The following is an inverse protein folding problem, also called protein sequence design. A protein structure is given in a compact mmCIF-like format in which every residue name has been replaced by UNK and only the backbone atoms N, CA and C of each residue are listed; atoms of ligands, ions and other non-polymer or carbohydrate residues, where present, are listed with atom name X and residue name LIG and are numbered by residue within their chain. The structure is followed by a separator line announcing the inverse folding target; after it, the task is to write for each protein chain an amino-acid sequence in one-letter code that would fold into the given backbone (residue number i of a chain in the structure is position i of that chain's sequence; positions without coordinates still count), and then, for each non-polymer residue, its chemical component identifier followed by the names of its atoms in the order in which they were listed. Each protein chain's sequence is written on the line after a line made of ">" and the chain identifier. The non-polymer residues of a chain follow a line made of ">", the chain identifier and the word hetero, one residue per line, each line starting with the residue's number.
data_IF_592503080854
#
_entry.id   IF_592503080854
#
_cell.length_a   1.000
_cell.length_b   1.000
_cell.length_c   1.000
_cell.angle_alpha   90.00
_cell.angle_beta   90.00
_cell.angle_gamma   90.00
#
_symmetry.space_group_name_H-M   'P 1'
#
loop_
_entity.id
_entity.type
_entity.pdbx_description
1 polymer ?
#
# COMPACT_ATOMS: atom_id res chain seq x y z
N UNK A 1 51.73 27.86 -55.87
CA UNK A 1 51.29 26.87 -55.97
C UNK A 1 51.71 25.45 -55.01
N UNK A 2 52.37 26.43 -54.02
CA UNK A 2 53.03 25.15 -52.76
C UNK A 2 52.23 25.39 -51.82
N UNK A 3 50.25 26.01 -51.29
CA UNK A 3 49.81 25.78 -50.77
C UNK A 3 48.62 24.72 -50.61
N UNK A 4 48.07 24.04 -51.63
CA UNK A 4 47.10 23.64 -52.38
C UNK A 4 47.35 22.09 -52.31
N UNK A 5 48.39 21.55 -52.13
CA UNK A 5 49.17 20.36 -52.11
C UNK A 5 49.14 19.82 -50.53
N UNK A 6 49.33 21.17 -49.94
CA UNK A 6 49.11 20.65 -48.17
C UNK A 6 47.53 20.69 -47.85
N UNK A 7 46.85 21.27 -48.46
CA UNK A 7 45.22 21.40 -47.98
C UNK A 7 44.59 20.11 -48.51
N UNK A 8 45.33 19.29 -49.80
CA UNK A 8 44.75 17.93 -50.27
C UNK A 8 45.03 16.95 -48.89
N UNK A 9 46.22 17.15 -48.82
CA UNK A 9 47.12 15.75 -47.88
C UNK A 9 46.69 15.97 -46.82
N UNK A 10 46.32 16.79 -46.07
CA UNK A 10 45.34 17.11 -44.82
C UNK A 10 43.79 16.27 -44.87
N UNK A 11 43.20 16.51 -45.67
CA UNK A 11 41.72 16.53 -45.86
C UNK A 11 41.98 14.94 -46.58
N UNK A 12 43.11 13.91 -46.98
CA UNK A 12 42.98 13.07 -47.09
C UNK A 12 42.91 12.31 -45.71
N UNK A 13 43.72 12.76 -44.87
CA UNK A 13 44.58 12.25 -43.81
C UNK A 13 43.00 12.17 -42.64
N UNK A 14 42.48 13.40 -42.71
CA UNK A 14 41.37 13.32 -41.65
C UNK A 14 39.98 12.41 -42.69
N UNK A 15 40.00 12.50 -43.50
CA UNK A 15 39.05 11.06 -44.46
C UNK A 15 39.00 9.64 -43.95
N UNK A 16 40.19 9.78 -44.12
CA UNK A 16 41.07 7.68 -43.60
C UNK A 16 40.66 7.82 -41.92
N UNK A 17 40.87 9.06 -41.09
CA UNK A 17 40.23 8.43 -39.83
C UNK A 17 38.86 8.28 -39.42
N UNK A 18 38.36 8.63 -40.10
CA UNK A 18 36.73 9.32 -40.15
C UNK A 18 36.16 7.78 -40.56
N UNK A 19 37.04 6.25 -40.79
CA UNK A 19 36.20 5.86 -42.02
C UNK A 19 36.62 4.65 -41.16
N UNK A 20 37.88 4.56 -39.97
CA UNK A 20 38.30 3.44 -39.18
C UNK A 20 37.29 3.39 -37.84
N UNK A 21 36.87 4.45 -37.56
CA UNK A 21 35.93 4.48 -36.48
C UNK A 21 34.40 4.08 -36.63
N UNK A 22 34.14 3.44 -37.00
CA UNK A 22 32.49 2.96 -37.66
C UNK A 22 32.75 1.37 -37.58
N UNK A 23 33.01 0.80 -37.04
CA UNK A 23 33.14 -0.44 -37.00
C UNK A 23 33.08 -1.22 -35.49
N UNK A 24 32.76 -0.79 -34.35
CA UNK A 24 32.72 -1.02 -33.64
C UNK A 24 31.61 -0.61 -32.26
N UNK A 25 30.32 -0.71 -32.81
CA UNK A 25 29.34 -0.31 -32.21
C UNK A 25 28.62 -1.99 -32.38
N UNK A 26 29.05 -3.16 -32.25
CA UNK A 26 27.95 -4.40 -32.21
C UNK A 26 27.50 -3.95 -30.71
N UNK A 27 26.65 -3.08 -30.29
CA UNK A 27 25.66 -3.09 -29.32
C UNK A 27 25.03 -4.45 -28.78
N UNK A 28 25.48 -5.52 -28.24
CA UNK A 28 24.94 -6.23 -27.68
C UNK A 28 23.46 -5.89 -26.93
N UNK A 29 22.76 -6.18 -27.71
CA UNK A 29 21.12 -5.89 -26.74
C UNK A 29 20.85 -7.27 -26.37
N UNK A 30 21.88 -7.27 -24.99
CA UNK A 30 21.26 -8.21 -24.33
C UNK A 30 19.27 -8.29 -23.95
N UNK A 31 19.09 -8.41 -24.62
CA UNK A 31 17.58 -8.73 -24.61
C UNK A 31 17.17 -9.78 -23.21
N UNK A 32 16.92 -9.01 -22.07
CA UNK A 32 16.68 -9.63 -21.22
C UNK A 32 15.46 -10.21 -20.90
N UNK A 33 14.56 -10.74 -21.93
CA UNK A 33 13.37 -11.07 -21.73
C UNK A 33 13.01 -11.65 -19.91
N UNK A 34 12.51 -10.27 -19.39
CA UNK A 34 12.24 -10.32 -17.93
C UNK A 34 10.49 -11.10 -18.77
N UNK A 35 10.13 -12.81 -18.29
CA UNK A 35 8.95 -12.86 -18.57
C UNK A 35 7.90 -12.23 -17.65
N UNK A 36 7.51 -10.85 -18.05
CA UNK A 36 6.50 -10.33 -17.02
C UNK A 36 5.37 -11.31 -17.08
N UNK A 37 5.15 -12.74 -16.63
CA UNK A 37 3.86 -12.89 -16.38
C UNK A 37 3.44 -12.36 -14.93
N UNK A 38 2.49 -11.73 -15.39
CA UNK A 38 1.69 -11.19 -14.00
C UNK A 38 1.08 -12.53 -13.62
N UNK A 39 1.52 -11.92 -11.63
CA UNK A 39 1.12 -13.09 -10.52
C UNK A 39 -1.02 -13.81 -11.41
N UNK A 40 -0.83 -14.93 -11.44
CA UNK A 40 -2.07 -15.46 -11.63
C UNK A 40 -2.96 -15.34 -10.41
N UNK A 41 -3.59 -14.28 -10.02
CA UNK A 41 -4.21 -14.26 -8.97
C UNK A 41 -5.37 -15.62 -8.52
N UNK A 42 -5.32 -15.79 -7.24
CA UNK A 42 -6.38 -16.63 -6.53
C UNK A 42 -7.77 -16.33 -6.71
N UNK A 43 -8.72 -17.35 -6.87
CA UNK A 43 -10.22 -16.98 -6.62
C UNK A 43 -10.34 -17.06 -4.88
N UNK A 44 -10.73 -16.02 -4.24
CA UNK A 44 -11.35 -15.56 -3.29
C UNK A 44 -12.35 -16.43 -2.32
N UNK A 45 -13.11 -16.68 -3.91
CA UNK A 45 -14.56 -18.09 -3.30
C UNK A 45 -14.42 -19.05 -3.13
N UNK A 46 -13.22 -19.92 -3.66
CA UNK A 46 -12.46 -21.01 -2.84
C UNK A 46 -12.37 -21.25 -1.60
N UNK A 47 -11.72 -20.16 -1.39
CA UNK A 47 -11.02 -20.01 0.17
C UNK A 47 -12.35 -20.86 1.18
N UNK A 48 -12.10 -22.04 1.91
CA UNK A 48 -13.42 -22.53 2.80
C UNK A 48 -13.19 -22.25 4.02
N UNK A 49 -12.26 -22.07 4.55
CA UNK A 49 -11.67 -21.45 5.77
C UNK A 49 -11.98 -19.79 5.90
N UNK A 50 -13.57 -19.52 6.12
CA UNK A 50 -13.40 -17.97 5.90
C UNK A 50 -12.68 -17.73 7.48
N UNK A 51 -12.56 -17.83 8.49
CA UNK A 51 -11.43 -17.54 9.57
C UNK A 51 -9.33 -17.78 9.42
N UNK A 52 -9.13 -18.21 8.21
CA UNK A 52 -7.99 -18.71 7.91
C UNK A 52 -7.59 -17.20 7.58
N UNK A 53 -5.73 -16.85 7.98
CA UNK A 53 -5.21 -15.98 7.43
C UNK A 53 -5.03 -16.12 5.72
N UNK A 54 -4.41 -14.87 4.91
CA UNK A 54 -4.31 -14.94 3.54
C UNK A 54 -3.86 -13.48 3.19
N UNK A 55 -3.21 -13.60 2.48
CA UNK A 55 -2.33 -12.39 1.94
C UNK A 55 -3.53 -11.80 0.91
N UNK A 56 -3.66 -10.69 0.75
CA UNK A 56 -4.74 -10.21 -0.30
C UNK A 56 -3.74 -9.79 -1.38
N UNK A 57 -2.49 -9.59 -1.59
CA UNK A 57 -1.90 -9.52 -3.01
C UNK A 57 -2.04 -10.55 -3.56
N UNK A 58 -2.43 -12.40 -3.38
CA UNK A 58 -2.65 -13.00 -4.06
C UNK A 58 -3.66 -13.23 -5.01
N UNK A 59 -4.90 -11.83 -4.08
CA UNK A 59 -6.61 -12.14 -4.65
C UNK A 59 -6.53 -11.22 -5.81
N UNK A 60 -6.02 -9.66 -5.47
CA UNK A 60 -6.28 -8.94 -6.25
C UNK A 60 -4.90 -7.95 -6.38
N UNK A 61 -4.20 -7.25 -7.66
CA UNK A 61 -3.49 -6.03 -7.79
C UNK A 61 -4.16 -4.76 -7.97
N UNK A 62 -5.29 -4.78 -7.41
CA UNK A 62 -6.06 -3.17 -7.73
C UNK A 62 -6.11 -2.27 -6.18
N UNK A 63 -5.08 -2.70 -5.49
CA UNK A 63 -4.83 -1.95 -3.90
C UNK A 63 -3.47 -1.39 -4.15
N UNK A 64 -3.10 -0.14 -3.65
CA UNK A 64 -1.95 0.70 -3.55
C UNK A 64 -1.24 0.11 -2.49
N UNK A 65 -0.42 -0.42 -1.47
CA UNK A 65 0.19 -0.50 -0.19
C UNK A 65 1.62 0.27 0.03
N UNK A 66 1.42 1.22 0.89
CA UNK A 66 1.70 1.86 1.68
C UNK A 66 2.06 1.35 3.36
N UNK A 67 2.52 0.38 3.42
CA UNK A 67 2.16 -0.68 4.86
C UNK A 67 3.21 0.45 5.91
N UNK A 68 2.69 1.34 6.38
CA UNK A 68 3.58 2.62 7.37
C UNK A 68 4.27 1.27 8.52
N UNK A 69 4.02 0.50 8.51
CA UNK A 69 4.95 -0.48 9.89
C UNK A 69 5.63 -1.38 9.44
N UNK A 70 5.80 -1.55 8.06
CA UNK A 70 6.78 -2.08 6.97
C UNK A 70 8.19 -1.06 6.84
N UNK A 71 8.06 0.26 7.06
CA UNK A 71 9.25 1.28 7.18
C UNK A 71 9.34 2.21 8.25
N UNK A 72 10.64 2.36 8.28
CA UNK A 72 10.10 3.74 9.60
C UNK A 72 9.07 5.05 9.51
N UNK A 73 8.81 5.12 8.39
CA UNK A 73 7.71 6.18 7.97
C UNK A 73 6.10 5.90 9.25
N UNK A 74 6.67 5.96 10.31
CA UNK A 74 5.60 5.85 11.06
C UNK A 74 6.00 6.06 12.52
N UNK A 75 4.70 6.42 13.08
CA UNK A 75 4.68 6.58 14.84
C UNK A 75 5.86 6.35 15.94
N UNK A 76 6.44 5.00 15.44
CA UNK A 76 7.29 4.14 15.64
C UNK A 76 8.43 4.35 15.88
N UNK A 77 8.62 5.22 14.75
CA UNK A 77 10.23 5.54 13.76
C UNK A 77 10.80 4.39 13.65
N UNK A 78 10.13 3.40 13.22
CA UNK A 78 11.13 1.55 13.45
C UNK A 78 10.07 0.83 12.52
N UNK A 79 10.92 0.25 11.31
CA UNK A 79 10.07 -0.75 10.96
C UNK A 79 9.65 -1.84 12.22
N UNK A 80 8.68 -2.41 12.19
CA UNK A 80 8.17 -3.66 12.78
C UNK A 80 7.72 -4.75 12.28
N UNK A 81 6.96 -4.53 11.00
CA UNK A 81 6.69 -5.58 10.12
C UNK A 81 8.04 -5.89 8.96
N UNK A 82 7.86 -7.18 8.50
CA UNK A 82 9.42 -7.53 8.25
C UNK A 82 8.97 -7.31 6.31
N UNK A 83 7.92 -7.07 6.25
CA UNK A 83 7.87 -7.01 4.83
C UNK A 83 6.45 -5.94 4.46
N UNK A 84 6.11 -5.65 3.14
CA UNK A 84 5.00 -4.68 3.03
C UNK A 84 3.41 -5.49 2.78
N UNK A 85 3.67 -6.65 3.00
CA UNK A 85 2.45 -7.24 3.41
C UNK A 85 1.19 -7.74 3.89
N UNK A 86 -0.07 -7.04 3.16
CA UNK A 86 -1.37 -7.28 3.75
C UNK A 86 -1.93 -8.90 4.15
N UNK A 87 -1.65 -9.15 5.40
CA UNK A 87 -2.45 -10.55 6.19
C UNK A 87 -3.58 -10.25 6.71
N UNK A 88 -4.84 -10.40 6.10
CA UNK A 88 -6.46 -10.83 6.88
C UNK A 88 -6.94 -12.09 6.71
N UNK A 89 -8.15 -12.07 7.21
CA UNK A 89 -8.84 -13.34 7.76
C UNK A 89 -9.44 -13.25 6.19
N UNK A 90 -9.67 -14.48 5.33
CA UNK A 90 -10.56 -14.38 4.73
C UNK A 90 -11.84 -13.95 4.02
N UNK A 91 -12.70 -13.49 5.46
CA UNK A 91 -13.75 -13.39 5.42
C UNK A 91 -13.58 -10.94 5.14
N UNK A 92 -12.46 -11.06 5.50
CA UNK A 92 -12.01 -9.48 5.49
C UNK A 92 -12.14 -9.17 4.29
N UNK A 93 -10.90 -10.56 3.61
CA UNK A 93 -10.25 -10.11 2.36
C UNK A 93 -11.67 -10.26 1.05
N UNK A 94 -12.58 -10.86 1.74
CA UNK A 94 -13.98 -11.36 0.58
C UNK A 94 -14.86 -9.24 0.27
N UNK A 95 -14.81 -9.21 1.93
CA UNK A 95 -15.34 -7.68 1.84
C UNK A 95 -14.97 -6.44 1.48
N UNK A 96 -13.03 -6.61 1.67
CA UNK A 96 -12.16 -5.42 1.01
C UNK A 96 -12.22 -5.31 -0.63
N UNK A 97 -12.66 -6.53 -1.18
CA UNK A 97 -12.20 -6.79 -2.72
C UNK A 97 -13.86 -6.02 -2.67
N UNK A 98 -14.87 -6.45 -2.37
CA UNK A 98 -16.34 -5.35 -3.06
C UNK A 98 -16.08 -4.09 -2.64
N UNK A 99 -15.68 -3.79 -1.53
CA UNK A 99 -15.07 -2.52 -0.77
C UNK A 99 -14.42 -1.62 -2.20
N UNK A 100 -13.27 -2.28 -2.65
CA UNK A 100 -12.78 -2.07 -3.64
C UNK A 100 -12.76 -1.88 -5.10
N UNK A 101 -13.76 -2.50 -5.69
CA UNK A 101 -14.48 -2.79 -6.57
C UNK A 101 -15.83 -1.68 -6.44
N UNK A 102 -16.27 -1.07 -5.35
CA UNK A 102 -17.12 -0.13 -5.40
C UNK A 102 -16.27 1.12 -5.54
N UNK A 103 -15.32 1.56 -4.80
CA UNK A 103 -13.97 2.19 -5.26
C UNK A 103 -13.57 2.92 -6.63
N UNK A 104 -13.16 1.36 -7.40
CA UNK A 104 -12.74 1.45 -8.62
C UNK A 104 -13.98 1.95 -9.67
N UNK A 105 -15.34 1.77 -9.35
CA UNK A 105 -16.49 1.76 -10.29
C UNK A 105 -16.64 3.56 -9.61
N UNK A 106 -15.52 4.57 -8.89
CA UNK A 106 -16.01 5.52 -9.05
C UNK A 106 -14.32 6.63 -9.50
N UNK A 107 -13.27 5.79 -9.96
CA UNK A 107 -12.30 6.14 -10.45
C UNK A 107 -11.21 6.35 -9.20
N UNK A 108 -11.17 5.71 -7.88
CA UNK A 108 -10.57 5.50 -6.70
C UNK A 108 -10.22 4.19 -6.68
N UNK A 109 -8.76 3.64 -5.75
CA UNK A 109 -8.77 2.38 -5.43
C UNK A 109 -8.12 2.55 -4.10
N UNK A 110 -8.52 1.75 -2.91
CA UNK A 110 -7.75 1.98 -1.93
C UNK A 110 -6.34 2.06 -1.57
N UNK A 111 -6.43 2.83 -0.94
CA UNK A 111 -4.19 2.82 -0.38
C UNK A 111 -4.61 1.89 0.94
N UNK A 112 -3.89 1.24 1.16
CA UNK A 112 -3.43 0.44 2.48
C UNK A 112 -2.17 0.80 3.68
N UNK A 113 -2.62 1.22 4.25
CA UNK A 113 -1.80 0.85 5.37
C UNK A 113 -1.42 0.34 6.59
N UNK A 114 -2.31 -0.32 6.99
CA UNK A 114 -2.03 -1.40 8.13
C UNK A 114 -3.21 -2.55 7.84
N UNK A 115 -2.59 -3.13 8.21
CA UNK A 115 -3.72 -4.63 8.53
C UNK A 115 -4.01 -5.50 8.91
N UNK A 116 -3.29 -6.95 9.57
CA UNK A 116 -3.23 -7.64 10.39
C UNK A 116 -2.11 -7.75 11.35
N UNK A 117 -2.38 -7.13 12.46
CA UNK A 117 -1.10 -7.01 13.29
C UNK A 117 -0.55 -7.85 14.46
N UNK A 118 0.32 -8.73 14.78
CA UNK A 118 0.60 -9.56 15.66
C UNK A 118 0.24 -8.40 16.61
N UNK A 119 0.03 -9.80 18.09
CA UNK A 119 -0.13 -8.82 19.25
C UNK A 119 1.17 -8.36 20.11
N UNK A 120 2.23 -9.04 19.52
CA UNK A 120 3.91 -8.58 19.78
C UNK A 120 3.74 -7.16 19.35
N UNK A 121 3.55 -6.46 18.67
CA UNK A 121 3.59 -5.48 17.84
C UNK A 121 2.25 -4.46 18.35
N UNK A 122 1.28 -4.70 18.96
CA UNK A 122 0.53 -4.10 19.58
C UNK A 122 1.08 -4.00 20.83
N UNK A 123 1.53 -4.66 21.65
CA UNK A 123 2.35 -4.25 22.80
C UNK A 123 3.52 -3.34 22.51
N UNK A 124 4.19 -3.26 21.78
CA UNK A 124 5.45 -2.58 21.50
C UNK A 124 4.65 -1.51 21.24
N UNK A 125 3.59 -0.70 20.08
CA UNK A 125 3.01 0.51 20.12
C UNK A 125 2.46 0.53 21.52
N UNK A 126 1.79 -0.04 22.23
CA UNK A 126 1.42 0.27 23.46
C UNK A 126 2.30 0.85 24.76
N UNK A 127 3.28 0.41 24.46
CA UNK A 127 4.45 1.13 25.55
C UNK A 127 5.09 2.40 24.89
N UNK A 128 4.55 2.95 23.98
CA UNK A 128 5.13 4.23 23.46
C UNK A 128 3.78 5.01 23.46
N UNK A 129 2.70 4.76 23.28
CA UNK A 129 1.39 5.28 23.37
C UNK A 129 0.29 4.63 24.14
N UNK A 130 0.37 4.49 25.89
CA UNK A 130 -0.23 4.17 26.06
C UNK A 130 -1.79 4.99 26.35
N UNK A 131 -2.51 5.18 25.33
CA UNK A 131 -4.12 5.39 25.57
C UNK A 131 -4.48 5.02 24.72
N UNK A 132 -5.83 4.39 25.45
CA UNK A 132 -6.63 3.70 24.59
C UNK A 132 -6.96 4.54 23.41
N UNK A 133 -7.63 5.54 23.40
CA UNK A 133 -8.03 6.65 21.75
C UNK A 133 -7.55 5.96 21.14
N UNK A 134 -5.90 5.97 21.05
CA UNK A 134 -5.01 5.77 19.31
C UNK A 134 -4.46 4.41 19.61
N UNK A 135 -4.26 3.74 20.28
CA UNK A 135 -3.50 2.95 21.00
C UNK A 135 -4.19 1.15 21.35
N UNK A 136 -5.10 0.71 20.58
CA UNK A 136 -5.79 -0.06 21.57
C UNK A 136 -4.96 -1.07 22.68
N UNK A 137 -5.51 -1.47 23.97
CA UNK A 137 -4.88 -1.92 24.72
C UNK A 137 -4.58 -3.23 24.70
N UNK A 138 -3.23 -4.08 24.86
CA UNK A 138 -2.86 -5.70 24.22
C UNK A 138 -3.45 -6.33 25.01
N UNK A 139 -3.87 -6.12 26.30
CA UNK A 139 -4.15 -7.26 27.12
C UNK A 139 -5.97 -7.79 26.58
N UNK A 140 -6.84 -6.48 25.67
CA UNK A 140 -8.37 -6.73 25.68
C UNK A 140 -7.52 -7.25 24.22
N UNK A 141 -6.64 -6.54 23.18
CA UNK A 141 -6.29 -6.60 21.95
C UNK A 141 -6.73 -5.93 20.76
N UNK A 142 -6.40 -5.97 20.05
CA UNK A 142 -6.99 -4.99 19.02
C UNK A 142 -8.07 -5.54 17.62
N UNK A 143 -8.71 -4.91 16.64
CA UNK A 143 -9.48 -5.62 15.80
C UNK A 143 -8.31 -6.37 14.63
N UNK A 144 -6.84 -5.05 14.53
CA UNK A 144 -6.04 -5.96 13.86
C UNK A 144 -5.33 -6.65 14.19
N UNK A 145 -5.34 -7.27 15.61
CA UNK A 145 -4.61 -8.60 16.36
C UNK A 145 -5.56 -9.69 15.75
N UNK A 146 -6.66 -9.52 15.20
CA UNK A 146 -7.59 -10.45 14.66
C UNK A 146 -8.02 -10.54 13.58
N UNK A 147 -7.46 -9.68 12.39
CA UNK A 147 -7.04 -9.86 11.02
C UNK A 147 -8.38 -9.56 10.28
N UNK A 148 -8.84 -8.59 11.20
CA UNK A 148 -10.47 -8.24 10.80
C UNK A 148 -10.45 -6.21 10.67
N UNK A 149 -9.35 -5.89 10.84
CA UNK A 149 -9.10 -4.31 10.44
C UNK A 149 -8.49 -4.20 9.68
N UNK A 150 -8.72 -2.84 9.17
CA UNK A 150 -7.50 -2.53 8.04
C UNK A 150 -7.85 -0.67 8.43
N UNK A 151 -6.71 0.01 7.97
CA UNK A 151 -6.24 1.33 7.78
C UNK A 151 -5.59 1.51 6.46
N UNK A 152 -6.51 2.90 5.89
CA UNK A 152 -6.87 2.93 4.92
C UNK A 152 -6.76 4.39 4.24
N UNK A 153 -6.46 4.73 2.80
CA UNK A 153 -7.37 5.91 2.16
C UNK A 153 -7.09 5.85 0.71
N UNK A 154 -7.64 6.78 0.05
CA UNK A 154 -7.62 6.52 -1.24
C UNK A 154 -6.65 7.21 -2.28
N UNK A 155 -6.53 6.42 -3.24
CA UNK A 155 -6.25 7.09 -4.33
C UNK A 155 -7.00 7.51 -5.82
N UNK A 156 -6.65 8.83 -5.78
CA UNK A 156 -7.34 8.31 -7.53
C UNK A 156 -6.71 8.08 -8.96
N UNK A 157 -7.28 8.46 -9.87
CA UNK A 157 -6.77 7.22 -11.03
C UNK A 157 -5.65 7.53 -11.70
N UNK A 158 -4.94 8.82 -11.28
CA UNK A 158 -3.78 8.88 -11.27
C UNK A 158 -2.59 8.51 -10.65
N UNK A 159 -3.31 8.01 -9.29
CA UNK A 159 -2.16 7.48 -8.33
C UNK A 159 -2.21 8.39 -6.81
N UNK A 160 -2.71 9.70 -7.18
CA UNK A 160 -2.71 10.55 -5.90
C UNK A 160 -3.68 10.24 -5.26
N UNK A 161 -2.83 10.95 -3.47
CA UNK A 161 -3.24 10.10 -2.56
C UNK A 161 -4.28 11.32 -2.47
N UNK A 162 -5.67 10.87 -2.28
CA UNK A 162 -6.76 11.62 -1.49
C UNK A 162 -6.73 12.18 -0.46
N UNK A 163 -6.94 13.55 -0.60
CA UNK A 163 -6.57 14.47 0.80
C UNK A 163 -7.49 14.10 2.08
N UNK A 164 -7.68 14.03 3.08
CA UNK A 164 -8.25 13.39 4.26
C UNK A 164 -8.14 13.95 5.81
N UNK A 165 -7.18 15.63 5.46
CA UNK A 165 -7.12 16.55 6.18
C UNK A 165 -6.09 16.07 7.23
N UNK A 166 -5.87 14.72 7.72
CA UNK A 166 -5.03 14.59 8.36
C UNK A 166 -4.14 13.51 7.63
N UNK A 167 -2.67 12.91 8.37
CA UNK A 167 -1.88 12.03 7.68
C UNK A 167 -2.06 10.89 8.70
N UNK A 168 -2.27 9.58 8.57
CA UNK A 168 -1.96 8.76 9.18
C UNK A 168 -1.62 8.46 10.49
N UNK A 169 -2.24 8.05 11.19
CA UNK A 169 -1.71 8.11 13.09
C UNK A 169 -1.37 9.66 13.40
N UNK A 170 -2.40 10.33 13.24
CA UNK A 170 -2.67 11.58 13.70
C UNK A 170 -3.40 11.65 15.10
N UNK A 171 -2.38 12.11 16.29
CA UNK A 171 -3.48 12.03 17.60
C UNK A 171 -3.54 13.07 17.60
N UNK A 172 -4.78 13.50 17.19
CA UNK A 172 -5.95 14.34 17.45
C UNK A 172 -6.67 14.67 17.42
N UNK A 173 -7.58 15.28 17.81
CA UNK A 173 -9.20 15.45 17.44
C UNK A 173 -9.63 15.51 15.85
N UNK A 174 -8.66 16.02 15.11
CA UNK A 174 -8.60 16.54 13.78
C UNK A 174 -8.90 15.14 13.43
N UNK A 175 -8.06 13.77 13.80
CA UNK A 175 -8.66 12.43 12.98
C UNK A 175 -9.82 11.65 13.04
N UNK A 176 -11.11 12.29 13.66
CA UNK A 176 -11.94 12.22 14.27
C UNK A 176 -13.17 12.12 12.85
N UNK A 177 -13.89 10.65 12.71
CA UNK A 177 -15.30 11.04 11.69
C UNK A 177 -15.87 12.30 11.94
N UNK A 178 -15.93 12.79 13.89
CA UNK A 178 -16.84 13.61 13.84
C UNK A 178 -16.27 15.21 14.01
N UNK A 179 -15.05 15.23 13.49
CA UNK A 179 -14.69 16.99 13.51
C UNK A 179 -14.76 17.89 11.99
N UNK A 180 -15.73 18.20 12.05
CA UNK A 180 -16.21 19.38 11.05
C UNK A 180 -15.56 20.82 10.85
N UNK A 181 -14.26 21.56 11.59
CA UNK A 181 -13.64 22.33 11.57
C UNK A 181 -12.20 22.20 10.07
N UNK A 182 -12.85 21.07 8.65
CA UNK A 182 -12.57 20.71 8.01
C UNK A 182 -12.80 21.73 6.51
N UNK A 183 -12.17 21.48 5.73
CA UNK A 183 -12.73 22.29 3.80
C UNK A 183 -13.79 20.98 3.59
N UNK A 184 -14.97 21.96 3.00
CA UNK A 184 -16.19 20.88 2.56
C UNK A 184 -15.75 19.44 1.57
N UNK A 185 -14.28 19.65 0.86
CA UNK A 185 -13.94 19.04 -0.19
C UNK A 185 -12.94 17.99 1.25
N UNK A 186 -12.70 18.02 2.07
CA UNK A 186 -11.98 16.86 3.05
C UNK A 186 -13.42 16.21 3.61
N UNK A 187 -14.08 17.34 4.30
CA UNK A 187 -15.50 16.39 4.46
C UNK A 187 -16.18 15.47 4.10
N UNK A 188 -16.23 15.59 2.20
CA UNK A 188 -17.08 15.28 1.09
C UNK A 188 -15.78 13.83 0.89
N UNK A 189 -14.66 13.82 1.22
CA UNK A 189 -14.16 12.92 0.86
C UNK A 189 -13.64 11.67 2.07
N UNK A 190 -13.67 12.18 3.22
CA UNK A 190 -14.24 10.98 4.37
C UNK A 190 -15.53 10.59 4.46
N UNK A 191 -16.61 11.72 4.22
CA UNK A 191 -17.91 10.78 4.16
C UNK A 191 -18.06 9.63 2.72
N UNK A 192 -17.51 10.17 1.60
CA UNK A 192 -17.44 9.20 0.39
C UNK A 192 -16.54 8.06 1.15
N UNK A 193 -15.38 7.84 1.52
CA UNK A 193 -14.63 6.77 2.41
C UNK A 193 -15.29 5.85 2.99
N UNK A 194 -15.97 6.44 3.69
CA UNK A 194 -17.11 6.17 4.83
C UNK A 194 -18.12 6.08 4.79
N UNK A 195 -18.77 6.05 3.93
CA UNK A 195 -20.29 5.40 3.52
C UNK A 195 -19.88 4.27 2.51
N UNK A 196 -19.01 3.49 1.54
CA UNK A 196 -18.70 2.66 1.06
C UNK A 196 -18.15 2.02 1.87
N UNK A 197 -17.73 1.67 2.58
CA UNK A 197 -16.96 1.39 4.03
C UNK A 197 -17.81 0.43 4.65
N UNK A 198 -19.14 1.37 4.80
CA UNK A 198 -19.88 0.88 5.86
C UNK A 198 -21.19 0.29 4.85
N UNK A 199 -21.00 0.61 3.18
CA UNK A 199 -21.81 -0.42 2.50
C UNK A 199 -20.96 -1.90 2.31
N UNK A 200 -20.29 -1.97 2.63
CA UNK A 200 -19.50 -3.16 2.51
C UNK A 200 -18.80 -4.01 3.81
N UNK A 201 -19.60 -4.17 5.20
CA UNK A 201 -19.72 -4.38 6.02
C UNK A 201 -18.82 -4.23 7.05
N UNK A 202 -18.36 -2.97 6.60
CA UNK A 202 -17.30 -2.52 8.01
C UNK A 202 -17.66 -1.58 9.05
N UNK A 203 -17.14 -1.39 9.49
CA UNK A 203 -17.97 -0.12 10.79
C UNK A 203 -16.75 0.69 11.02
N UNK A 204 -16.75 1.78 11.27
CA UNK A 204 -15.66 3.37 11.68
C UNK A 204 -15.45 2.78 12.95
N UNK A 205 -14.05 3.24 13.20
CA UNK A 205 -13.79 3.61 14.62
C UNK A 205 -13.47 5.54 14.94
N UNK A 206 -14.49 5.77 15.59
CA UNK A 206 -14.76 7.45 16.12
C UNK A 206 -13.30 8.03 15.69
N UNK A 207 -12.42 7.67 16.52
CA UNK A 207 -11.29 8.34 16.53
C UNK A 207 -10.44 8.90 15.62
N UNK A 208 -10.67 7.88 14.56
CA UNK A 208 -9.94 7.45 13.36
C UNK A 208 -10.27 7.76 11.81
N UNK A 209 -10.31 8.24 10.84
CA UNK A 209 -11.01 8.46 9.89
C UNK A 209 -10.73 7.41 9.14
N UNK A 210 -9.41 6.59 8.61
CA UNK A 210 -9.03 5.85 8.56
C UNK A 210 -9.12 4.14 8.70
N UNK A 211 -9.59 4.05 9.86
CA UNK A 211 -9.49 3.01 10.59
C UNK A 211 -10.74 2.58 10.28
N UNK A 212 -11.17 1.43 9.78
CA UNK A 212 -12.44 0.55 9.66
C UNK A 212 -12.24 -1.11 10.15
N UNK A 213 -13.09 -1.59 10.93
CA UNK A 213 -13.19 -2.76 11.51
C UNK A 213 -14.40 -3.61 10.57
N UNK A 214 -14.02 -4.98 10.59
CA UNK A 214 -15.15 -5.92 9.68
C UNK A 214 -16.55 -6.23 10.91
N UNK A 215 -17.57 -6.17 10.34
CA UNK A 215 -18.63 -6.31 11.12
C UNK A 215 -18.44 -7.89 12.00
N UNK A 216 -18.68 -7.88 13.58
CA UNK A 216 -18.46 -9.40 13.91
C UNK A 216 -17.07 -9.80 13.68
N UNK A 217 -15.75 -9.12 13.41
CA UNK A 217 -14.49 -9.53 13.50
C UNK A 217 -14.27 -9.23 15.53
N UNK A 218 -15.05 -8.19 15.97
CA UNK A 218 -14.53 -8.66 17.85
C UNK A 218 -14.72 -9.98 18.57
N UNK A 219 -15.33 -10.90 17.67
CA UNK A 219 -15.40 -12.52 18.14
C UNK A 219 -14.25 -13.11 17.75
N UNK A 220 -13.46 -12.89 16.70
CA UNK A 220 -12.26 -13.53 16.36
C UNK A 220 -11.28 -13.42 17.80
N UNK A 221 -10.89 -14.39 17.88
CA UNK A 221 -9.55 -14.68 18.23
C UNK A 221 -8.08 -13.64 18.06
N UNK A 222 -7.44 -13.64 18.90
CA UNK A 222 -6.62 -12.75 18.78
C UNK A 222 -5.04 -13.39 18.32
N UNK A 223 -4.37 -13.16 17.48
CA UNK A 223 -3.36 -14.05 17.03
C UNK A 223 -1.96 -13.01 17.38
N UNK A 224 -1.13 -14.20 17.61
CA UNK A 224 0.42 -13.44 16.93
C UNK A 224 1.15 -14.25 16.40
N UNK A 225 0.46 -14.65 14.87
CA UNK A 225 1.26 -15.10 14.11
C UNK A 225 1.52 -14.45 12.95
N UNK A 226 3.31 -14.86 13.24
CA UNK A 226 4.23 -13.81 12.31
C UNK A 226 4.21 -14.50 10.71
N UNK A 227 4.73 -13.62 9.65
CA UNK A 227 4.89 -13.97 8.34
C UNK A 227 6.35 -14.20 8.18
N UNK A 228 6.53 -14.52 7.28
CA UNK A 228 7.48 -14.62 6.18
C UNK A 228 7.64 -14.19 5.31
N UNK A 229 8.31 -12.57 4.32
CA UNK A 229 8.68 -12.51 3.10
C UNK A 229 8.81 -13.80 2.32
N UNK A 230 8.30 -13.28 1.25
CA UNK A 230 8.67 -14.49 -0.05
C UNK A 230 9.57 -13.49 -0.78
N UNK A 231 10.84 -14.18 -0.53
CA UNK A 231 11.92 -13.61 -1.80
C UNK A 231 11.27 -13.89 -2.94
#
# INVERSE_FOLDING_TARGET
>A
MKNLTKIAFLLRVVLSFCFASLLTLVSCKSTYLTSNKSPILLDITKEADSNAFVNLRNYSNDFVFDMKYATADNFLKEKVYPCDECFLRVKTVKALLEANKSFIEKGFKIKLYDCYRPRAIQKKMWRIVPDANFVANPKKGSIHNRGGAVDISLVDSLGLEVDMGTRFDFFGEEASHNYQNLSDEILANRKFLKEIMLQNNFKIFESEWWHYNLNGSNNDEVSNKKWRCEN
#
